data_IF_465578671535
#
_entry.id   IF_465578671535
#
_cell.length_a   1.000
_cell.length_b   1.000
_cell.length_c   1.000
_cell.angle_alpha   90.00
_cell.angle_beta   90.00
_cell.angle_gamma   90.00
#
_symmetry.space_group_name_H-M   'P 1'
#
loop_
_entity.id
_entity.type
_entity.pdbx_description
1 polymer ?
#
# COMPACT_ATOMS: atom_id res chain seq x y z
N UNK A 1 -7.16 -17.85 14.70
CA UNK A 1 -7.06 -17.79 13.66
C UNK A 1 -6.04 -17.02 12.77
N UNK A 2 -4.77 -17.49 12.30
CA UNK A 2 -3.89 -16.50 11.79
C UNK A 2 -4.08 -15.69 10.43
N UNK A 3 -3.76 -14.24 10.61
CA UNK A 3 -4.64 -13.31 9.55
C UNK A 3 -2.70 -13.09 9.07
N UNK A 4 -2.82 -12.63 7.86
CA UNK A 4 -1.57 -11.90 6.66
C UNK A 4 -1.86 -10.64 6.68
N UNK A 5 -0.89 -9.65 6.99
CA UNK A 5 -0.43 -8.40 6.48
C UNK A 5 -0.10 -8.00 4.67
N UNK A 6 -0.71 -7.95 3.77
CA UNK A 6 0.68 -7.60 3.19
C UNK A 6 0.68 -6.16 2.91
N UNK A 7 2.14 -5.64 3.43
CA UNK A 7 2.76 -4.45 2.89
C UNK A 7 3.38 -4.11 1.36
N UNK A 8 3.13 -2.62 1.03
CA UNK A 8 3.45 -2.57 -0.48
C UNK A 8 4.04 -1.11 -0.40
N UNK A 9 5.20 -1.07 0.04
CA UNK A 9 5.80 0.67 -0.17
C UNK A 9 6.05 1.65 -1.20
N UNK A 10 5.41 2.35 -1.42
CA UNK A 10 5.89 2.99 -2.40
C UNK A 10 6.71 4.18 -2.80
N UNK A 11 7.83 4.42 -3.74
CA UNK A 11 7.98 5.57 -3.41
C UNK A 11 8.47 6.03 -4.87
N UNK A 12 7.77 7.11 -5.23
CA UNK A 12 7.11 7.69 -6.51
C UNK A 12 6.97 6.90 -7.65
N UNK A 13 6.22 5.60 -7.57
CA UNK A 13 5.51 5.05 -8.22
C UNK A 13 4.10 4.03 -8.63
N UNK A 14 3.64 5.23 -8.13
CA UNK A 14 2.09 4.74 -7.81
C UNK A 14 1.23 3.94 -8.81
N UNK A 15 1.78 3.88 -9.83
CA UNK A 15 0.67 3.08 -11.11
C UNK A 15 1.73 1.87 -10.50
N UNK A 16 3.05 1.50 -10.36
CA UNK A 16 3.41 0.21 -9.85
C UNK A 16 2.93 -0.50 -8.74
N UNK A 17 3.00 0.46 -7.48
CA UNK A 17 1.79 0.17 -6.54
C UNK A 17 0.43 -0.32 -6.54
N UNK A 18 -0.09 0.35 -7.37
CA UNK A 18 -1.43 -0.19 -7.56
C UNK A 18 -1.50 -1.42 -8.46
N UNK A 19 -0.85 -1.67 -9.50
CA UNK A 19 -0.49 -2.89 -9.89
C UNK A 19 -0.13 -4.32 -8.83
N UNK A 20 0.73 -3.91 -8.02
CA UNK A 20 0.71 -4.76 -7.10
C UNK A 20 -0.50 -4.86 -6.29
N UNK A 21 -0.82 -3.73 -5.83
CA UNK A 21 -1.80 -4.05 -4.84
C UNK A 21 -3.01 -5.34 -5.80
N UNK A 22 -3.12 -4.89 -6.82
CA UNK A 22 -4.27 -5.56 -7.51
C UNK A 22 -4.19 -7.20 -7.42
N UNK A 23 -2.62 -7.30 -8.00
CA UNK A 23 -2.35 -9.18 -7.74
C UNK A 23 -2.31 -9.26 -6.29
N UNK A 24 -2.01 -8.56 -5.57
CA UNK A 24 -2.06 -8.75 -3.75
C UNK A 24 -3.74 -9.14 -3.72
N UNK A 25 -4.36 -8.23 -3.66
CA UNK A 25 -5.85 -8.77 -4.03
C UNK A 25 -6.30 -10.44 -4.16
N UNK A 26 -5.93 -10.66 -5.40
CA UNK A 26 -6.14 -11.93 -5.99
C UNK A 26 -5.21 -13.24 -5.13
N UNK A 27 -3.78 -12.66 -5.14
CA UNK A 27 -3.74 -13.62 -4.12
C UNK A 27 -4.12 -13.81 -2.79
N UNK A 28 -4.54 -12.66 -2.32
CA UNK A 28 -4.94 -12.96 -0.64
C UNK A 28 -6.57 -13.70 -0.70
N UNK A 29 -7.38 -14.19 -1.82
CA UNK A 29 -8.72 -14.54 -2.05
C UNK A 29 -8.86 -15.68 -0.63
N UNK A 30 -9.93 -15.70 -0.24
CA UNK A 30 -9.53 -16.67 0.94
C UNK A 30 -8.46 -16.68 2.26
N UNK A 31 -7.81 -15.97 1.86
CA UNK A 31 -6.65 -15.47 3.19
C UNK A 31 -6.80 -14.34 4.13
N UNK A 32 -7.25 -14.77 5.01
CA UNK A 32 -7.73 -13.68 6.15
C UNK A 32 -6.66 -12.59 6.04
N UNK A 33 -6.94 -11.53 6.33
CA UNK A 33 -5.77 -10.28 6.31
C UNK A 33 -6.18 -9.05 5.40
N UNK A 34 -5.08 -8.34 5.56
CA UNK A 34 -5.48 -6.96 4.71
C UNK A 34 -4.20 -6.56 3.94
N UNK A 35 -4.71 -5.55 3.20
CA UNK A 35 -3.09 -5.03 2.41
C UNK A 35 -3.11 -3.16 2.64
N UNK A 36 -1.80 -2.91 3.13
CA UNK A 36 -1.77 -1.77 3.09
C UNK A 36 -0.73 -0.87 2.55
N UNK A 37 -0.69 0.10 1.43
CA UNK A 37 -0.57 0.89 0.15
C UNK A 37 0.63 1.97 1.21
N UNK A 38 2.00 1.99 1.23
CA UNK A 38 2.45 2.94 2.56
C UNK A 38 3.19 4.27 1.34
N UNK A 39 2.56 5.29 0.77
CA UNK A 39 3.87 6.66 0.02
C UNK A 39 4.69 6.39 1.56
N UNK A 40 5.74 6.46 0.86
CA UNK A 40 6.89 6.99 1.45
C UNK A 40 7.61 8.20 1.20
N UNK A 41 6.73 9.24 1.49
CA UNK A 41 6.64 10.35 1.39
C UNK A 41 7.29 11.18 -0.36
N UNK A 42 6.35 10.69 -1.31
CA UNK A 42 6.71 10.77 -2.37
C UNK A 42 7.21 12.29 -3.18
N UNK A 43 6.38 12.76 -2.72
CA UNK A 43 5.68 14.48 -2.72
C UNK A 43 5.87 14.78 -4.45
N UNK A 44 5.20 13.90 -4.70
CA UNK A 44 4.78 13.46 -6.57
C UNK A 44 3.28 13.58 -6.79
N UNK A 45 2.02 13.40 -6.04
CA UNK A 45 1.00 13.31 -5.76
C UNK A 45 0.41 11.75 -5.58
N UNK A 46 1.90 10.78 -5.40
CA UNK A 46 1.44 9.12 -5.18
C UNK A 46 0.42 9.31 -4.34
N UNK A 47 0.42 9.71 -3.13
CA UNK A 47 -0.40 9.35 -2.08
C UNK A 47 -1.60 9.88 -2.49
N UNK A 48 -1.69 11.16 -2.89
CA UNK A 48 -3.72 11.20 -3.34
C UNK A 48 -4.17 9.90 -4.67
N UNK A 49 -3.14 10.19 -5.79
CA UNK A 49 -3.59 9.00 -6.49
C UNK A 49 -4.05 7.68 -6.16
N UNK A 50 -2.99 7.27 -5.30
CA UNK A 50 -3.10 5.67 -4.65
C UNK A 50 -4.68 5.71 -4.04
N UNK A 51 -4.56 6.98 -2.81
CA UNK A 51 -5.86 6.98 -2.44
C UNK A 51 -7.36 7.09 -2.61
N UNK A 52 -7.41 7.61 -3.86
CA UNK A 52 -8.46 7.96 -4.90
C UNK A 52 -8.44 6.36 -5.50
N UNK A 53 -7.88 5.99 -6.33
CA UNK A 53 -7.90 4.65 -7.20
C UNK A 53 -8.42 3.21 -6.19
N UNK A 54 -7.85 3.49 -4.97
CA UNK A 54 -8.58 1.99 -3.72
C UNK A 54 -9.51 2.75 -2.95
N UNK A 55 -10.52 3.95 -3.16
CA UNK A 55 -11.11 4.21 -2.49
C UNK A 55 -12.30 2.99 -2.23
N UNK A 56 -12.58 2.35 -3.16
CA UNK A 56 -13.52 1.64 -2.98
C UNK A 56 -13.05 -0.28 -3.03
N UNK A 57 -11.79 -0.05 -2.89
CA UNK A 57 -11.20 -1.84 -2.86
C UNK A 57 -11.25 -2.33 -1.12
N UNK A 58 -11.83 -3.51 -1.25
CA UNK A 58 -12.03 -4.02 0.43
C UNK A 58 -10.73 -4.23 1.20
N UNK A 59 -10.33 -4.56 1.84
CA UNK A 59 -9.41 -4.65 2.75
C UNK A 59 -8.01 -4.21 2.22
N UNK A 60 -8.57 -2.84 1.46
CA UNK A 60 -7.24 -2.06 1.24
C UNK A 60 -7.13 -0.47 1.97
N UNK A 61 -5.88 -0.11 2.87
CA UNK A 61 -5.89 1.12 3.08
C UNK A 61 -4.47 1.39 2.51
N UNK A 62 -4.46 3.06 2.43
CA UNK A 62 -3.01 4.01 1.79
C UNK A 62 -2.63 4.66 3.30
N UNK A 63 -1.45 4.44 3.71
CA UNK A 63 -0.87 5.33 4.42
C UNK A 63 0.14 6.67 3.99
N UNK A 64 0.29 7.59 4.54
CA UNK A 64 1.70 8.32 4.10
C UNK A 64 2.43 8.63 5.18
N UNK A 65 4.08 8.21 5.36
CA UNK A 65 4.59 8.20 6.08
C UNK A 65 5.70 8.94 6.91
N UNK A 66 5.28 10.74 5.98
CA UNK A 66 5.39 12.09 6.54
C UNK A 66 6.99 11.96 6.47
N UNK A 67 7.98 11.05 6.21
CA UNK A 67 9.19 11.57 5.60
C UNK A 67 9.55 10.16 4.74
N UNK A 68 10.69 10.38 3.75
CA UNK A 68 11.05 9.65 3.29
C UNK A 68 12.19 8.56 4.45
N UNK A 69 11.83 7.71 4.86
CA UNK A 69 12.97 7.26 5.80
C UNK A 69 13.82 5.53 5.54
N UNK A 70 13.67 5.37 4.47
CA UNK A 70 14.31 4.26 2.79
C UNK A 70 13.13 2.79 3.64
N UNK A 71 13.27 2.03 2.80
CA UNK A 71 12.80 0.81 2.75
C UNK A 71 12.42 -0.04 4.34
N UNK A 72 13.27 0.39 5.24
CA UNK A 72 12.74 -0.05 6.44
C UNK A 72 11.84 1.03 7.36
N UNK A 73 12.08 1.97 7.02
CA UNK A 73 10.89 3.03 7.87
C UNK A 73 9.87 3.09 7.38
N UNK A 74 9.69 3.04 5.99
CA UNK A 74 8.80 2.96 5.24
C UNK A 74 7.18 1.56 5.72
N UNK A 75 8.17 0.22 5.41
CA UNK A 75 7.56 -0.96 6.14
C UNK A 75 6.88 -0.71 7.30
N UNK A 76 7.74 -0.14 7.82
CA UNK A 76 7.51 -0.14 9.61
C UNK A 76 6.05 0.70 9.77
N UNK A 77 5.81 1.45 8.58
CA UNK A 77 4.54 2.00 8.97
C UNK A 77 3.71 1.93 8.63
N UNK A 78 3.52 0.42 7.81
CA UNK A 78 2.55 -0.47 7.69
C UNK A 78 1.88 -1.34 8.51
#
# INVERSE_FOLDING_TARGET
MSTVLCVILNWRTAEMSLKAARAAMVAMEGIDGAITLVDNDSQDGSYESMAEATRDWPRVRVLQSGRNGGYGAGNNCG
#
